data_IF_745255947122
#
_entry.id   IF_745255947122
#
_cell.length_a   1.000
_cell.length_b   1.000
_cell.length_c   1.000
_cell.angle_alpha   90.00
_cell.angle_beta   90.00
_cell.angle_gamma   90.00
#
_symmetry.space_group_name_H-M   'P 1'
#
loop_
_entity.id
_entity.type
_entity.pdbx_description
1 polymer ?
#
# COMPACT_ATOMS: atom_id res chain seq x y z
N UNK A 1 3.85 5.83 -34.39
CA UNK A 1 4.38 5.61 -32.82
C UNK A 1 3.87 3.79 -32.40
N UNK A 2 4.62 3.80 -31.93
CA UNK A 2 4.11 2.16 -31.32
C UNK A 2 3.09 2.18 -30.67
N UNK A 3 2.77 0.83 -30.64
CA UNK A 3 1.49 0.23 -29.94
C UNK A 3 2.09 0.86 -28.25
N UNK A 4 3.40 -0.08 -27.98
CA UNK A 4 3.89 0.37 -26.95
C UNK A 4 4.27 1.68 -25.84
N UNK A 5 4.67 2.44 -27.08
CA UNK A 5 4.66 3.83 -26.82
C UNK A 5 3.19 4.61 -26.31
N UNK A 6 2.39 4.28 -26.85
CA UNK A 6 0.67 4.42 -26.88
C UNK A 6 0.07 3.91 -25.55
N UNK A 7 0.70 2.54 -25.44
CA UNK A 7 0.37 1.75 -23.99
C UNK A 7 1.40 2.91 -22.70
N UNK A 8 2.49 2.89 -22.90
CA UNK A 8 3.31 3.38 -21.78
C UNK A 8 2.96 5.27 -21.58
N UNK A 9 2.25 5.75 -22.49
CA UNK A 9 1.81 6.96 -22.85
C UNK A 9 0.02 7.17 -22.08
N UNK A 10 -0.40 6.21 -22.14
CA UNK A 10 -2.19 5.85 -21.14
C UNK A 10 -1.72 5.64 -19.92
N UNK A 11 -0.69 4.67 -19.36
CA UNK A 11 -0.38 4.41 -18.32
C UNK A 11 0.20 5.69 -17.45
N UNK A 12 1.10 6.29 -17.79
CA UNK A 12 1.53 7.67 -17.62
C UNK A 12 0.84 8.89 -17.51
N UNK A 13 -0.41 8.98 -18.30
CA UNK A 13 -1.72 9.73 -18.28
C UNK A 13 -2.75 9.57 -16.96
N UNK A 14 -2.68 8.46 -16.89
CA UNK A 14 -3.35 8.18 -16.06
C UNK A 14 -2.69 8.06 -14.43
N UNK A 15 -1.35 7.94 -14.09
CA UNK A 15 -0.71 8.42 -13.07
C UNK A 15 -0.57 10.07 -13.00
N UNK A 16 -0.64 10.82 -14.22
CA UNK A 16 -0.79 11.73 -13.97
C UNK A 16 -1.80 12.34 -13.00
N UNK A 17 -2.77 12.10 -13.96
CA UNK A 17 -4.50 12.63 -13.49
C UNK A 17 -4.84 11.62 -12.28
N UNK A 18 -4.63 10.76 -11.40
CA UNK A 18 -4.64 10.09 -10.16
C UNK A 18 -3.77 11.24 -9.35
N UNK A 19 -2.00 11.45 -9.91
CA UNK A 19 -1.32 12.29 -8.61
C UNK A 19 -1.53 13.80 -8.72
N UNK A 20 -2.30 14.32 -9.62
CA UNK A 20 -2.37 15.52 -10.09
C UNK A 20 -1.06 16.62 -10.34
N UNK A 21 -2.09 17.66 -11.56
CA UNK A 21 -0.93 18.30 -11.63
C UNK A 21 0.18 18.86 -11.16
N UNK A 22 1.57 18.50 -10.01
CA UNK A 22 2.05 19.08 -9.55
C UNK A 22 3.94 18.67 -9.95
N UNK A 23 4.23 20.29 -9.73
CA UNK A 23 5.53 20.26 -10.29
C UNK A 23 5.98 20.13 -12.32
N UNK A 24 6.14 20.93 -12.70
CA UNK A 24 6.82 21.13 -14.09
C UNK A 24 8.36 21.60 -13.46
N UNK A 25 9.55 20.90 -13.78
CA UNK A 25 10.62 20.81 -13.03
C UNK A 25 11.05 21.57 -14.34
N UNK A 26 11.87 22.68 -13.77
CA UNK A 26 12.35 23.70 -14.94
C UNK A 26 13.51 23.40 -15.40
N UNK A 27 13.78 21.69 -15.04
CA UNK A 27 15.55 21.38 -15.41
C UNK A 27 15.43 20.04 -16.19
N UNK A 28 15.23 20.20 -17.25
CA UNK A 28 15.33 19.29 -18.51
C UNK A 28 16.37 18.10 -18.38
N UNK A 29 17.45 18.31 -18.16
CA UNK A 29 18.41 16.83 -18.03
C UNK A 29 18.84 16.20 -16.96
N UNK A 30 17.84 16.52 -15.50
CA UNK A 30 17.97 15.84 -14.25
C UNK A 30 16.75 15.89 -13.90
N UNK A 31 15.40 16.18 -14.99
CA UNK A 31 14.12 15.71 -15.09
C UNK A 31 13.77 14.44 -14.32
N UNK A 32 14.24 13.34 -15.62
CA UNK A 32 13.44 11.94 -15.20
C UNK A 32 14.33 11.34 -14.15
N UNK A 33 15.45 11.63 -13.18
CA UNK A 33 15.64 11.42 -11.86
C UNK A 33 15.28 11.66 -10.80
N UNK A 34 14.66 13.46 -11.08
CA UNK A 34 13.96 13.99 -10.08
C UNK A 34 12.49 13.74 -10.07
N UNK A 35 12.14 13.29 -11.01
CA UNK A 35 10.60 13.34 -11.21
C UNK A 35 10.49 11.79 -10.45
N UNK A 36 11.47 10.83 -10.64
CA UNK A 36 11.45 9.38 -10.43
C UNK A 36 11.55 9.92 -8.54
N UNK A 37 12.53 10.81 -8.29
CA UNK A 37 12.38 10.54 -6.67
C UNK A 37 11.34 11.70 -6.13
N UNK A 38 10.50 12.91 -6.83
CA UNK A 38 10.20 13.36 -5.91
C UNK A 38 8.27 12.76 -6.52
N UNK A 39 7.94 12.00 -7.91
CA UNK A 39 6.98 11.38 -7.90
C UNK A 39 6.82 9.88 -7.00
N UNK A 40 7.87 9.39 -6.73
CA UNK A 40 7.20 8.02 -5.76
C UNK A 40 6.76 8.58 -4.64
N UNK A 41 7.28 9.42 -3.93
CA UNK A 41 7.05 10.24 -2.41
C UNK A 41 4.93 10.07 -2.84
N UNK A 42 5.04 10.98 -3.89
CA UNK A 42 3.82 11.54 -3.90
C UNK A 42 2.65 10.63 -4.64
N UNK A 43 3.28 9.28 -5.19
CA UNK A 43 2.28 8.38 -5.64
C UNK A 43 2.31 7.57 -3.76
N UNK A 44 2.87 7.84 -2.89
CA UNK A 44 2.72 7.22 -2.02
C UNK A 44 2.07 7.95 -1.39
N UNK A 45 2.14 9.40 -1.19
CA UNK A 45 1.25 9.87 -0.46
C UNK A 45 -0.87 9.85 -1.12
N UNK A 46 -0.95 9.62 -2.29
CA UNK A 46 -2.36 9.32 -3.07
C UNK A 46 -2.61 7.69 -2.01
N UNK A 47 -1.86 7.13 -2.04
CA UNK A 47 -2.32 5.88 -1.58
C UNK A 47 -2.59 5.56 -0.34
N UNK A 48 -1.54 6.89 0.75
CA UNK A 48 -1.53 6.78 2.14
C UNK A 48 -2.43 7.80 2.33
N UNK A 49 -3.25 8.70 1.91
CA UNK A 49 -4.71 9.32 1.85
C UNK A 49 -5.98 8.75 1.84
N UNK A 50 -5.57 7.29 0.62
CA UNK A 50 -6.56 6.38 0.34
C UNK A 50 -6.84 5.60 1.39
N UNK A 51 -5.81 5.03 1.86
CA UNK A 51 -5.84 4.25 3.13
C UNK A 51 -6.28 4.75 4.41
N UNK A 52 -5.82 6.35 4.68
CA UNK A 52 -6.15 6.74 5.73
C UNK A 52 -7.79 7.15 5.81
N UNK A 53 -8.51 7.28 4.57
CA UNK A 53 -9.63 7.30 4.51
C UNK A 53 -10.66 6.28 4.70
N UNK A 54 -10.13 5.10 4.44
CA UNK A 54 -10.66 3.73 4.43
C UNK A 54 -9.89 3.16 6.48
N UNK A 55 -9.06 3.50 6.93
CA UNK A 55 -8.23 3.26 7.89
C UNK A 55 -9.45 3.47 9.32
N UNK A 56 -10.46 4.42 8.87
CA UNK A 56 -11.13 4.97 9.82
C UNK A 56 -11.69 3.74 11.04
N UNK A 57 -12.54 2.35 10.40
CA UNK A 57 -12.47 1.74 10.95
C UNK A 57 -11.35 0.94 11.86
N UNK A 58 -10.49 0.57 10.74
CA UNK A 58 -9.06 0.21 11.11
C UNK A 58 -8.52 1.12 12.91
N UNK A 59 -8.80 1.88 13.35
CA UNK A 59 -8.12 3.15 13.81
C UNK A 59 -9.22 2.80 15.28
N UNK A 60 -10.30 2.68 14.72
CA UNK A 60 -11.31 2.38 16.03
C UNK A 60 -11.00 0.84 16.43
N UNK A 61 -10.69 -0.27 15.43
CA UNK A 61 -9.95 -1.60 16.56
C UNK A 61 -8.98 -2.11 17.24
N UNK A 62 -8.10 -0.80 16.82
CA UNK A 62 -7.19 -0.74 17.60
C UNK A 62 -7.24 -0.19 19.06
N UNK A 63 -7.83 0.68 19.25
CA UNK A 63 -8.04 0.57 21.20
C UNK A 63 -9.14 -0.54 21.58
N UNK A 64 -10.03 -1.36 20.58
CA UNK A 64 -10.91 -1.91 21.45
C UNK A 64 -9.45 -2.96 21.51
N UNK A 65 -8.92 -3.67 20.57
CA UNK A 65 -7.55 -4.65 20.99
C UNK A 65 -6.93 -4.16 21.90
N UNK A 66 -6.37 -2.63 22.15
CA UNK A 66 -5.91 -2.90 23.46
C UNK A 66 -6.28 -3.25 24.61
N UNK A 67 -7.91 -2.64 24.37
CA UNK A 67 -8.84 -3.17 25.50
C UNK A 67 -8.73 -4.23 26.05
N UNK A 68 -8.88 -5.36 25.15
CA UNK A 68 -9.06 -6.43 25.24
C UNK A 68 -7.59 -7.08 25.88
N UNK A 69 -6.39 -6.80 25.52
CA UNK A 69 -5.12 -6.89 26.17
C UNK A 69 -5.46 -6.58 27.38
N UNK A 70 -5.84 -5.29 27.55
CA UNK A 70 -5.88 -4.76 29.17
C UNK A 70 -6.21 -5.86 29.87
N UNK A 71 -7.80 -6.31 29.67
CA UNK A 71 -8.49 -7.23 30.10
C UNK A 71 -8.08 -8.38 30.47
N UNK A 72 -6.97 -8.91 29.75
CA UNK A 72 -6.78 -10.25 29.58
C UNK A 72 -5.46 -10.44 30.60
N UNK A 73 -5.36 -8.79 30.97
CA UNK A 73 -3.84 -8.27 31.50
C UNK A 73 -4.29 -8.35 33.36
N UNK A 74 -5.51 -7.92 33.23
CA UNK A 74 -5.89 -7.58 34.31
C UNK A 74 -6.41 -9.08 34.98
N UNK A 75 -6.81 -9.93 34.10
CA UNK A 75 -7.50 -11.64 34.77
C UNK A 75 -6.54 -12.64 34.68
N UNK A 76 -5.36 -12.14 34.12
CA UNK A 76 -4.17 -13.02 34.05
C UNK A 76 -3.43 -13.01 35.34
N UNK A 77 -3.42 -11.43 36.62
CA UNK A 77 -2.92 -11.84 38.00
C UNK A 77 -1.91 -10.97 37.76
N UNK A 78 -1.50 -10.39 36.40
CA UNK A 78 -0.94 -8.87 35.90
C UNK A 78 -0.80 -7.69 37.09
N UNK A 79 -1.71 -7.81 38.03
CA UNK A 79 -1.70 -6.42 39.36
C UNK A 79 -1.23 -6.66 40.21
N UNK A 80 -0.40 -7.89 40.61
CA UNK A 80 0.30 -7.98 41.50
C UNK A 80 1.93 -7.39 41.56
N UNK A 81 2.27 -6.37 42.37
CA UNK A 81 3.03 -5.35 42.24
C UNK A 81 4.23 -6.14 42.94
N UNK A 82 4.16 -7.57 43.22
CA UNK A 82 5.37 -8.29 43.21
C UNK A 82 6.38 -9.24 42.41
N UNK A 83 5.48 -9.13 41.15
CA UNK A 83 6.78 -9.93 40.14
C UNK A 83 6.68 -9.28 38.82
N UNK A 84 7.17 -8.01 38.37
CA UNK A 84 7.26 -7.17 37.47
C UNK A 84 8.41 -7.55 36.74
N UNK A 85 8.50 -8.87 36.11
CA UNK A 85 9.32 -9.63 35.61
C UNK A 85 9.16 -9.32 33.88
N UNK A 86 8.21 -8.25 33.63
CA UNK A 86 8.82 -7.50 32.28
C UNK A 86 7.12 -6.93 31.34
N UNK A 87 6.77 -5.59 32.10
CA UNK A 87 5.65 -4.75 31.87
C UNK A 87 6.05 -4.58 30.31
N UNK A 88 7.42 -4.61 30.13
CA UNK A 88 7.89 -4.00 28.45
C UNK A 88 7.63 -5.28 27.50
N UNK A 89 7.67 -6.46 28.31
CA UNK A 89 7.71 -7.40 27.22
C UNK A 89 5.86 -8.22 26.51
N UNK A 90 4.96 -7.15 27.26
CA UNK A 90 3.69 -7.00 27.00
C UNK A 90 3.26 -6.05 25.76
N UNK A 91 4.06 -4.50 26.20
CA UNK A 91 4.10 -4.08 25.16
C UNK A 91 4.44 -4.26 23.86
N UNK A 92 5.65 -4.78 23.40
CA UNK A 92 6.32 -5.36 22.45
C UNK A 92 5.24 -6.55 21.83
N UNK A 93 5.17 -7.80 22.53
CA UNK A 93 3.72 -8.46 22.40
C UNK A 93 2.80 -7.81 21.53
N UNK A 94 1.95 -6.90 22.37
CA UNK A 94 1.16 -5.72 22.09
C UNK A 94 0.96 -5.01 20.52
N UNK A 95 2.12 -4.67 20.64
CA UNK A 95 2.38 -3.60 19.31
C UNK A 95 2.67 -4.97 17.89
N UNK A 96 3.32 -6.05 17.95
CA UNK A 96 3.64 -6.73 17.08
C UNK A 96 2.35 -7.77 16.87
N UNK A 97 1.28 -7.79 17.68
CA UNK A 97 0.04 -7.98 17.33
C UNK A 97 -1.10 -7.25 16.84
N UNK A 98 -1.08 -5.73 17.42
CA UNK A 98 -1.52 -5.03 16.32
C UNK A 98 -0.97 -4.51 14.82
N UNK A 99 0.09 -4.75 15.17
CA UNK A 99 0.62 -5.09 13.65
C UNK A 99 -0.10 -6.08 12.73
N UNK A 100 -0.32 -7.31 13.38
CA UNK A 100 -0.97 -8.13 12.60
C UNK A 100 -2.76 -7.87 12.33
N UNK A 101 -3.44 -7.35 13.28
CA UNK A 101 -4.51 -6.82 12.93
C UNK A 101 -4.27 -6.21 11.53
N UNK A 102 -3.92 -4.86 11.90
CA UNK A 102 -3.60 -4.38 10.49
C UNK A 102 -3.34 -4.54 9.31
N UNK A 103 -2.31 -5.61 9.25
CA UNK A 103 -2.02 -5.61 8.30
C UNK A 103 -2.87 -6.93 7.81
N UNK A 104 -3.78 -7.72 8.31
CA UNK A 104 -4.64 -8.81 7.61
C UNK A 104 -5.74 -8.12 7.52
N UNK A 105 -6.17 -7.01 7.69
CA UNK A 105 -7.43 -6.54 7.22
C UNK A 105 -7.70 -6.04 5.16
N UNK A 106 -7.98 -7.04 4.84
CA UNK A 106 -7.69 -6.59 3.10
C UNK A 106 -8.92 -5.45 3.20
N UNK A 107 -8.62 -4.40 2.06
CA UNK A 107 -9.46 -3.50 1.67
C UNK A 107 -10.10 -4.34 0.57
N UNK A 108 -11.16 -4.60 0.99
CA UNK A 108 -11.51 -5.77 -0.04
C UNK A 108 -13.14 -4.39 -0.18
N UNK A 109 -13.00 -3.40 -0.04
CA UNK A 109 -14.38 -2.36 -0.29
C UNK A 109 -13.90 -1.31 -0.17
N UNK A 110 -13.39 -0.56 -1.58
CA UNK A 110 -14.39 0.38 -2.27
C UNK A 110 -13.67 1.09 -3.23
N UNK A 111 -14.81 1.99 -4.30
CA UNK A 111 -14.42 2.17 -5.35
C UNK A 111 -13.60 3.71 -4.42
N UNK A 112 -13.38 4.12 -3.22
CA UNK A 112 -12.83 5.35 -2.91
C UNK A 112 -11.62 5.57 -3.85
N UNK A 113 -11.17 6.63 -3.86
CA UNK A 113 -10.12 7.42 -4.77
C UNK A 113 -10.64 7.51 -6.10
N UNK A 114 -11.65 6.98 -6.71
CA UNK A 114 -11.53 6.97 -8.17
C UNK A 114 -12.84 8.28 -8.73
N UNK A 115 -11.77 9.32 -9.23
CA UNK A 115 -12.66 10.60 -9.70
C UNK A 115 -13.13 10.26 -11.07
N UNK A 116 -14.86 10.49 -11.30
CA UNK A 116 -15.21 10.50 -12.13
C UNK A 116 -14.43 11.14 -13.37
N UNK A 117 -14.10 12.66 -13.40
CA UNK A 117 -13.94 13.45 -13.76
C UNK A 117 -12.27 13.15 -14.04
N UNK A 118 -11.16 12.49 -13.82
CA UNK A 118 -10.22 11.30 -13.90
C UNK A 118 -10.89 10.60 -15.14
N UNK A 119 -11.41 9.72 -14.73
CA UNK A 119 -11.85 8.78 -15.83
C UNK A 119 -12.20 8.90 -17.09
N UNK A 120 -13.36 10.37 -17.39
CA UNK A 120 -13.61 11.15 -18.32
C UNK A 120 -12.73 11.58 -18.89
N UNK A 121 -11.52 12.37 -18.64
CA UNK A 121 -10.15 12.99 -19.21
C UNK A 121 -9.44 11.79 -19.60
N UNK A 122 -9.08 10.78 -18.74
CA UNK A 122 -8.33 9.45 -19.54
C UNK A 122 -9.49 8.98 -20.47
N UNK A 123 -10.18 8.32 -20.46
CA UNK A 123 -11.15 8.22 -22.05
C UNK A 123 -10.99 8.94 -22.74
N UNK A 124 -11.34 10.33 -23.14
CA UNK A 124 -11.17 10.90 -24.04
C UNK A 124 -9.59 11.02 -24.79
N UNK A 125 -8.62 11.40 -23.77
CA UNK A 125 -7.40 10.83 -24.13
C UNK A 125 -7.39 9.22 -25.18
N UNK A 126 -7.90 8.36 -24.72
CA UNK A 126 -7.75 6.89 -25.20
C UNK A 126 -8.54 6.96 -26.99
N UNK A 127 -9.46 7.59 -26.33
CA UNK A 127 -10.17 7.98 -28.01
C UNK A 127 -9.57 8.64 -28.85
N UNK A 128 -8.75 9.71 -28.44
CA UNK A 128 -7.53 10.31 -29.32
C UNK A 128 -6.80 9.61 -30.08
N UNK A 129 -5.96 8.73 -29.29
CA UNK A 129 -4.95 8.27 -29.78
C UNK A 129 -5.44 6.99 -30.47
N UNK A 130 -6.62 6.22 -30.03
CA UNK A 130 -7.09 5.05 -30.58
C UNK A 130 -8.46 5.17 -31.02
N UNK A 131 -9.02 5.88 -32.28
CA UNK A 131 -10.42 6.24 -32.90
C UNK A 131 -10.94 4.85 -33.29
N UNK A 132 -10.52 3.57 -33.61
CA UNK A 132 -10.93 2.34 -33.84
C UNK A 132 -11.00 1.10 -32.68
N UNK A 133 -12.26 0.51 -32.48
CA UNK A 133 -12.31 -0.48 -31.36
C UNK A 133 -11.34 -1.39 -31.44
N UNK A 134 -10.50 -1.97 -32.54
CA UNK A 134 -9.68 -2.91 -32.40
C UNK A 134 -8.17 -2.53 -31.87
N UNK A 135 -7.85 -0.84 -32.10
CA UNK A 135 -6.84 -0.20 -31.54
C UNK A 135 -6.98 0.00 -29.95
N UNK A 136 -8.31 -0.19 -29.53
CA UNK A 136 -8.70 0.40 -28.30
C UNK A 136 -8.54 -0.88 -27.46
N UNK A 137 -8.78 -2.44 -28.16
CA UNK A 137 -8.39 -3.59 -27.92
C UNK A 137 -7.39 -4.31 -27.27
N UNK A 138 -6.65 -3.65 -28.77
CA UNK A 138 -5.23 -3.87 -28.69
C UNK A 138 -4.10 -3.12 -27.45
N UNK A 139 -4.63 -1.95 -26.97
CA UNK A 139 -4.32 -1.33 -26.00
C UNK A 139 -4.34 -1.50 -24.89
N UNK A 140 -5.72 -2.30 -24.48
CA UNK A 140 -6.16 -2.48 -23.21
C UNK A 140 -5.39 -3.86 -22.91
N UNK A 141 -5.19 -4.52 -24.07
CA UNK A 141 -4.06 -5.86 -24.08
C UNK A 141 -3.06 -5.33 -23.64
N UNK A 142 -2.04 -3.94 -24.24
CA UNK A 142 -0.68 -3.87 -23.78
C UNK A 142 -0.73 -3.26 -22.18
N UNK A 143 -2.32 -2.36 -22.04
CA UNK A 143 -1.80 -2.51 -20.71
C UNK A 143 -2.25 -3.46 -19.37
N UNK A 144 -2.99 -4.52 -19.63
CA UNK A 144 -3.07 -5.69 -19.12
C UNK A 144 -2.14 -6.78 -18.94
N UNK A 145 -0.51 -6.44 -19.84
CA UNK A 145 0.46 -6.74 -19.64
C UNK A 145 1.33 -6.19 -18.76
N UNK A 146 1.24 -5.04 -18.64
CA UNK A 146 1.92 -4.00 -17.49
C UNK A 146 1.56 -4.36 -16.55
N UNK A 147 0.24 -4.36 -16.24
CA UNK A 147 -0.46 -4.84 -15.01
C UNK A 147 0.05 -5.90 -14.68
N UNK A 148 0.09 -7.22 -15.61
CA UNK A 148 0.52 -8.24 -14.64
C UNK A 148 1.83 -7.91 -14.26
N UNK A 149 2.99 -7.25 -15.05
CA UNK A 149 4.15 -7.04 -14.31
C UNK A 149 4.35 -6.24 -13.24
N UNK A 150 3.40 -5.49 -13.12
CA UNK A 150 3.20 -4.73 -11.79
C UNK A 150 2.68 -5.70 -10.60
N UNK A 151 1.66 -6.44 -10.60
CA UNK A 151 1.18 -7.25 -10.04
C UNK A 151 2.00 -8.35 -9.24
N UNK A 152 2.82 -8.65 -10.65
CA UNK A 152 3.99 -9.43 -9.83
C UNK A 152 5.04 -9.26 -8.90
N UNK A 153 5.42 -7.64 -9.56
CA UNK A 153 6.61 -7.20 -8.45
C UNK A 153 5.42 -6.73 -6.86
N UNK A 154 4.64 -6.63 -6.70
CA UNK A 154 4.07 -6.34 -5.75
C UNK A 154 3.79 -8.00 -4.68
N UNK A 155 3.51 -8.62 -6.03
CA UNK A 155 3.50 -10.14 -4.82
C UNK A 155 4.84 -10.43 -4.80
N UNK A 156 6.09 -10.31 -5.35
CA UNK A 156 7.18 -10.47 -4.42
C UNK A 156 7.59 -9.63 -3.29
N UNK A 157 7.30 -8.21 -3.35
CA UNK A 157 7.55 -7.48 -2.59
C UNK A 157 6.63 -8.11 -0.86
N UNK A 158 5.34 -8.29 -0.87
CA UNK A 158 4.73 -8.67 -0.27
C UNK A 158 5.33 -10.05 0.83
N UNK A 159 5.87 -10.83 -0.17
CA UNK A 159 6.52 -12.06 -0.32
C UNK A 159 7.82 -11.68 0.76
N UNK A 160 7.97 -10.99 0.39
CA UNK A 160 9.49 -10.14 1.09
C UNK A 160 9.51 -9.88 2.53
N UNK A 161 8.21 -9.02 2.56
CA UNK A 161 7.90 -8.12 4.11
C UNK A 161 7.25 -9.42 4.53
N UNK A 162 6.54 -10.40 3.93
CA UNK A 162 6.46 -11.90 5.24
C UNK A 162 7.64 -12.50 5.46
N UNK A 163 8.36 -12.85 4.41
CA UNK A 163 9.81 -13.32 5.24
C UNK A 163 10.59 -12.11 6.39
N UNK A 164 10.29 -11.16 6.43
CA UNK A 164 11.55 -9.84 7.19
C UNK A 164 9.83 -10.23 8.54
N UNK A 165 8.66 -10.21 8.79
CA UNK A 165 7.63 -10.37 9.60
C UNK A 165 8.38 -11.73 10.26
N UNK A 166 8.23 -12.70 9.40
CA UNK A 166 8.43 -13.93 10.14
C UNK A 166 10.29 -14.10 10.61
N UNK A 167 11.03 -13.47 10.32
CA UNK A 167 12.16 -13.00 11.37
C UNK A 167 11.90 -12.16 11.97
N UNK A 168 11.04 -11.53 12.36
CA UNK A 168 10.91 -10.63 13.19
C UNK A 168 10.22 -11.34 14.56
N UNK A 169 8.92 -12.02 14.31
CA UNK A 169 8.62 -12.63 14.84
C UNK A 169 9.52 -13.94 15.55
N UNK A 170 9.95 -14.53 14.93
CA UNK A 170 11.43 -15.71 15.43
C UNK A 170 11.94 -14.81 16.25
N UNK A 171 12.80 -13.52 15.80
CA UNK A 171 13.84 -12.83 16.94
C UNK A 171 12.96 -12.66 18.32
N UNK A 172 11.96 -12.21 18.21
CA UNK A 172 11.26 -11.75 19.06
C UNK A 172 10.50 -12.93 20.08
N UNK A 173 10.71 -14.35 19.79
CA UNK A 173 10.07 -15.36 20.42
C UNK A 173 10.95 -15.59 21.28
N UNK A 174 12.32 -15.94 20.03
CA UNK A 174 13.79 -16.74 20.76
C UNK A 174 14.47 -15.66 21.89
N UNK A 175 14.25 -14.35 21.22
CA UNK A 175 15.15 -13.57 22.67
C UNK A 175 14.36 -12.47 23.42
N UNK A 176 13.17 -12.15 23.49
CA UNK A 176 12.08 -11.54 24.39
C UNK A 176 11.48 -12.52 25.13
N UNK A 177 10.90 -13.82 24.65
CA UNK A 177 9.95 -14.33 25.22
C UNK A 177 10.06 -15.67 25.80
N UNK A 178 11.87 -16.02 25.80
CA UNK A 178 12.48 -17.07 26.63
C UNK A 178 12.29 -16.66 28.00
N UNK A 179 12.04 -17.69 28.65
CA UNK A 179 12.90 -17.44 30.27
C UNK A 179 14.29 -17.51 30.13
N UNK A 180 14.49 -18.51 29.39
CA UNK A 180 16.16 -18.72 29.42
C UNK A 180 17.52 -17.72 29.31
N UNK A 181 17.25 -16.50 28.88
CA UNK A 181 17.99 -15.52 28.86
C UNK A 181 17.98 -14.81 29.87
N UNK A 182 19.53 -14.24 30.06
CA UNK A 182 19.82 -13.17 31.25
C UNK A 182 18.36 -11.48 31.02
N UNK A 183 18.95 -10.78 32.27
CA UNK A 183 18.26 -9.59 31.98
C UNK A 183 18.12 -8.88 31.41
N UNK A 184 19.49 -8.37 30.98
CA UNK A 184 20.66 -7.38 30.51
C UNK A 184 20.37 -7.73 29.30
N UNK A 185 20.46 -9.37 28.48
CA UNK A 185 20.65 -9.63 27.29
C UNK A 185 19.29 -9.55 26.82
N UNK A 186 18.14 -9.69 27.40
CA UNK A 186 16.84 -9.40 27.07
C UNK A 186 16.49 -8.00 26.50
N UNK A 187 16.67 -6.81 27.32
CA UNK A 187 16.47 -5.83 27.19
C UNK A 187 17.09 -5.00 25.97
N UNK A 188 18.21 -5.42 25.91
CA UNK A 188 18.97 -5.04 24.62
C UNK A 188 18.38 -5.90 23.50
N UNK A 189 18.00 -7.00 23.62
CA UNK A 189 17.05 -7.61 22.37
C UNK A 189 15.75 -7.02 22.17
N UNK A 190 15.51 -6.86 23.45
CA UNK A 190 13.60 -5.96 23.48
C UNK A 190 13.93 -4.21 22.32
N UNK A 191 14.57 -3.95 22.66
CA UNK A 191 15.53 -2.34 21.93
C UNK A 191 15.41 -2.77 20.33
N UNK A 192 16.20 -3.62 20.09
CA UNK A 192 16.79 -4.19 18.55
C UNK A 192 15.35 -4.89 17.99
N UNK A 193 14.71 -5.69 18.55
CA UNK A 193 13.38 -6.19 18.04
C UNK A 193 12.39 -4.74 18.05
N UNK A 194 11.92 -4.19 18.77
CA UNK A 194 11.62 -3.29 18.34
C UNK A 194 11.83 -1.90 17.49
N UNK A 195 13.48 -1.31 17.25
CA UNK A 195 13.56 -1.14 16.09
C UNK A 195 13.50 -1.80 15.14
N UNK A 196 13.35 -3.10 14.75
CA UNK A 196 13.51 -3.67 13.39
C UNK A 196 11.79 -3.88 13.24
N UNK A 197 10.91 -3.97 14.03
CA UNK A 197 9.38 -3.68 14.40
C UNK A 197 9.19 -2.40 13.96
N UNK A 198 9.61 -1.57 14.54
CA UNK A 198 9.55 -0.05 13.68
C UNK A 198 9.75 0.36 12.27
N UNK A 199 11.20 0.09 11.75
CA UNK A 199 11.38 -0.31 10.09
C UNK A 199 10.71 -0.51 9.56
N UNK A 200 10.28 -1.85 9.66
CA UNK A 200 9.30 -2.92 9.41
C UNK A 200 8.07 -2.11 9.08
N UNK A 201 7.62 -1.33 10.10
CA UNK A 201 5.98 -0.73 10.20
C UNK A 201 6.23 0.30 9.02
N UNK A 202 7.26 1.21 9.11
CA UNK A 202 7.58 2.31 7.96
C UNK A 202 7.90 1.42 6.85
N UNK A 203 8.19 0.80 6.09
CA UNK A 203 8.25 -0.09 4.92
C UNK A 203 7.10 -0.53 4.40
N UNK A 204 6.45 -1.16 5.72
CA UNK A 204 5.30 -2.10 5.68
C UNK A 204 3.83 -0.57 4.90
N UNK A 205 3.83 0.18 5.53
CA UNK A 205 3.21 1.35 5.49
C UNK A 205 3.14 1.37 3.93
N UNK A 206 4.53 1.94 3.72
CA UNK A 206 5.15 2.29 1.71
C UNK A 206 4.52 1.16 0.84
N UNK A 207 4.98 -0.01 0.95
CA UNK A 207 4.58 -1.01 0.19
C UNK A 207 2.83 -0.95 0.49
N UNK A 208 2.24 -0.38 1.49
CA UNK A 208 0.55 -1.11 1.47
C UNK A 208 0.10 0.66 0.57
N UNK A 209 0.51 1.37 0.76
CA UNK A 209 0.06 3.05 0.01
C UNK A 209 0.67 2.50 -1.37
N UNK A 210 1.93 2.07 -1.50
CA UNK A 210 1.85 1.41 -3.25
C UNK A 210 0.98 0.83 -4.11
N UNK A 211 0.66 -0.28 -3.54
CA UNK A 211 -0.11 -1.06 -4.11
C UNK A 211 -1.71 -0.33 -4.04
N UNK A 212 -1.94 0.61 -2.95
CA UNK A 212 -3.03 1.29 -3.13
C UNK A 212 -3.55 1.86 -4.32
N UNK A 213 -2.00 2.68 -4.46
CA UNK A 213 -1.92 4.15 -5.50
C UNK A 213 -2.13 3.22 -6.82
N UNK A 214 -1.27 1.95 -7.27
CA UNK A 214 -1.37 0.80 -7.86
C UNK A 214 -2.81 1.01 -8.51
N UNK A 215 -3.44 0.05 -7.38
CA UNK A 215 -5.21 -0.22 -7.95
C UNK A 215 -6.08 0.62 -8.03
N UNK A 216 -5.89 2.37 -7.46
CA UNK A 216 -6.19 3.18 -8.21
C UNK A 216 -6.30 3.19 -9.66
N UNK A 217 -5.07 3.17 -10.01
CA UNK A 217 -4.48 3.64 -11.69
C UNK A 217 -5.11 2.60 -12.34
N UNK A 218 -5.11 1.57 -12.07
CA UNK A 218 -5.20 0.19 -12.38
C UNK A 218 -7.23 0.62 -12.98
N UNK A 219 -7.79 0.54 -11.88
CA UNK A 219 -9.09 1.02 -12.00
C UNK A 219 -9.45 2.01 -12.74
N UNK A 220 -9.07 3.24 -12.57
CA UNK A 220 -9.31 4.39 -13.72
C UNK A 220 -8.90 4.32 -14.84
N UNK A 221 -8.38 3.13 -15.34
CA UNK A 221 -7.97 2.88 -16.78
C UNK A 221 -8.35 1.95 -17.10
N UNK A 222 -9.54 1.14 -16.42
CA UNK A 222 -10.20 0.42 -16.76
C UNK A 222 -11.42 0.81 -16.97
N UNK A 223 -11.92 1.68 -15.74
CA UNK A 223 -13.14 2.02 -16.25
C UNK A 223 -13.22 3.55 -17.35
N UNK A 224 -11.84 3.84 -17.49
CA UNK A 224 -11.28 4.76 -18.78
C UNK A 224 -11.67 3.97 -20.24
N UNK A 225 -11.19 2.84 -20.35
CA UNK A 225 -11.18 2.18 -21.20
C UNK A 225 -12.72 1.60 -21.74
N UNK A 226 -13.41 1.25 -20.20
CA UNK A 226 -14.97 0.79 -20.36
C UNK A 226 -15.62 2.00 -21.27
N UNK A 227 -15.25 3.19 -20.71
CA UNK A 227 -16.23 4.82 -20.60
C UNK A 227 -15.95 4.74 -22.94
N UNK A 228 -14.73 4.48 -22.79
CA UNK A 228 -14.22 5.21 -24.40
C UNK A 228 -15.04 4.11 -25.10
N UNK A 229 -15.39 2.86 -24.82
CA UNK A 229 -16.11 1.51 -25.90
C UNK A 229 -17.39 2.13 -25.58
N UNK A 230 -18.09 2.45 -24.62
CA UNK A 230 -19.46 2.55 -24.43
C UNK A 230 -20.00 4.03 -25.01
N UNK A 231 -19.69 4.95 -25.32
CA UNK A 231 -19.54 6.26 -25.94
C UNK A 231 -19.52 6.40 -27.22
N UNK A 232 -18.85 4.68 -27.78
CA UNK A 232 -18.72 4.72 -29.38
C UNK A 232 -20.13 4.17 -30.05
N UNK A 233 -20.75 3.25 -29.31
CA UNK A 233 -21.94 2.32 -29.32
C UNK A 233 -23.45 3.72 -28.96
N UNK A 234 -22.99 4.79 -28.83
CA UNK A 234 -24.20 5.77 -28.80
C UNK A 234 -23.65 6.67 -30.16
N UNK A 235 -22.76 6.71 -30.95
CA UNK A 235 -22.38 7.43 -31.81
C UNK A 235 -22.60 6.57 -33.62
N UNK A 236 -23.12 5.36 -33.59
CA UNK A 236 -23.29 4.83 -34.45
C UNK A 236 -24.79 4.50 -34.83
N UNK A 237 -25.79 4.73 -33.44
CA UNK A 237 -27.35 4.48 -33.26
C UNK A 237 -27.83 5.87 -33.84
#
# INVERSE_FOLDING_TARGET
MSIFEETVSIVREAEHLVIGPRVKSRWKPVESTLDAVVHVPWFLMVGVQERLATFGFGLFLVPIWWGILAVIMWLTGGGSVGNLHTSNGWIVAGLMATGSVIFRLPSRSTRLGIRPPQVARLAAHIKSVAPDEATIKLLQSGVATLDSAASARITRINWLLGICWAGLVWAASHWVFTTDVSDALRQEAMTRVLAGFLIFLFFGIGIMSYEATVRIVKQTIDFAFLQASDARDLSEG
#
